data_IF_462809932439
#
_entry.id   IF_462809932439
#
_cell.length_a   1.000
_cell.length_b   1.000
_cell.length_c   1.000
_cell.angle_alpha   90.00
_cell.angle_beta   90.00
_cell.angle_gamma   90.00
#
_symmetry.space_group_name_H-M   'P 1'
#
loop_
_entity.id
_entity.type
_entity.pdbx_description
1 polymer ?
#
# COMPACT_ATOMS: atom_id res chain seq x y z
N UNK A 1 2.19 -8.55 -5.78
CA UNK A 1 1.46 -8.22 -7.24
C UNK A 1 1.15 -9.49 -7.38
N UNK A 2 2.02 -10.57 -8.09
CA UNK A 2 1.74 -11.49 -8.47
C UNK A 2 1.88 -12.87 -7.77
N UNK A 3 2.02 -12.62 -6.51
CA UNK A 3 1.77 -13.77 -5.59
C UNK A 3 0.15 -14.41 -5.29
N UNK A 4 -0.93 -13.61 -5.12
CA UNK A 4 -2.15 -14.17 -5.08
C UNK A 4 -3.03 -13.64 -6.54
N UNK A 5 -2.35 -12.60 -6.87
CA UNK A 5 -3.06 -12.02 -8.18
C UNK A 5 -2.28 -12.54 -9.79
N UNK A 6 -2.29 -13.26 -10.15
CA UNK A 6 -1.88 -13.88 -11.23
C UNK A 6 -2.05 -13.67 -12.31
N UNK A 7 -3.08 -12.96 -13.04
CA UNK A 7 -3.57 -12.40 -13.93
C UNK A 7 -2.94 -11.01 -14.36
N UNK A 8 -2.23 -10.37 -12.87
CA UNK A 8 -2.43 -8.69 -12.72
C UNK A 8 -1.08 -8.40 -14.26
N UNK A 9 -1.62 -7.61 -15.01
CA UNK A 9 -0.52 -6.61 -15.79
C UNK A 9 -0.52 -5.35 -15.46
N UNK A 10 0.67 -4.85 -15.75
CA UNK A 10 1.16 -3.55 -15.56
C UNK A 10 0.50 -2.64 -16.14
N UNK A 11 -0.52 -1.77 -16.22
CA UNK A 11 -1.02 -0.66 -16.68
C UNK A 11 -0.14 0.65 -16.69
N UNK A 12 0.69 1.14 -16.33
CA UNK A 12 1.34 2.05 -15.96
C UNK A 12 1.73 2.74 -14.68
N UNK A 13 2.06 3.56 -14.27
CA UNK A 13 2.60 4.34 -13.13
C UNK A 13 1.39 5.52 -12.98
N UNK A 14 0.78 5.84 -11.85
CA UNK A 14 -0.58 6.74 -11.46
C UNK A 14 -0.43 7.23 -10.29
N UNK A 15 -0.52 8.65 -10.99
CA UNK A 15 -0.49 9.86 -9.66
C UNK A 15 -2.12 9.89 -9.15
N UNK A 16 -2.17 9.98 -7.67
CA UNK A 16 -3.53 10.23 -7.06
C UNK A 16 -3.30 11.53 -6.16
N UNK A 17 -4.17 12.26 -7.00
CA UNK A 17 -4.46 13.88 -6.37
C UNK A 17 -5.06 14.24 -5.29
N UNK A 18 -4.74 14.64 -4.02
CA UNK A 18 -4.97 15.15 -3.21
C UNK A 18 -5.71 14.05 -2.07
N UNK A 19 -4.31 12.94 -2.24
CA UNK A 19 -4.23 12.17 -1.23
C UNK A 19 -3.25 11.92 -0.14
N UNK A 20 -2.69 11.72 0.74
CA UNK A 20 -1.36 11.29 1.19
C UNK A 20 -1.31 9.77 1.50
N UNK A 21 -0.03 8.64 1.43
CA UNK A 21 0.23 8.07 2.14
C UNK A 21 0.27 7.91 3.73
N UNK A 22 -0.27 7.02 3.98
CA UNK A 22 -0.24 7.18 5.83
C UNK A 22 0.01 5.93 6.25
N UNK A 23 0.65 5.34 7.76
CA UNK A 23 0.68 3.80 7.87
C UNK A 23 -0.21 4.17 9.48
N UNK A 24 -1.14 3.20 9.48
CA UNK A 24 -2.38 2.97 10.35
C UNK A 24 -2.43 1.49 10.72
N UNK A 25 -2.79 1.58 12.43
CA UNK A 25 -3.06 0.11 12.70
C UNK A 25 -1.67 -0.58 13.41
N UNK A 26 -1.78 -1.70 13.96
CA UNK A 26 -0.62 -2.44 14.07
C UNK A 26 -1.63 -4.06 13.26
N UNK A 27 -0.61 -4.70 12.36
CA UNK A 27 -0.72 -6.09 11.82
C UNK A 27 0.08 -6.83 12.39
N UNK A 28 -0.13 -7.97 13.09
CA UNK A 28 0.22 -9.21 13.41
C UNK A 28 1.52 -9.94 12.72
N UNK A 29 1.08 -9.81 10.78
CA UNK A 29 1.43 -10.28 10.27
C UNK A 29 3.06 -9.69 10.25
N UNK A 30 3.08 -8.12 10.44
CA UNK A 30 3.91 -7.54 9.95
C UNK A 30 4.55 -6.52 11.15
N UNK A 31 4.15 -7.29 12.19
CA UNK A 31 4.71 -6.63 13.40
C UNK A 31 4.91 -5.06 13.98
N UNK A 32 3.77 -4.25 12.90
CA UNK A 32 3.56 -2.62 12.46
C UNK A 32 2.17 -2.49 11.91
N UNK A 33 2.41 -1.40 11.84
CA UNK A 33 1.02 0.22 10.88
C UNK A 33 1.30 -0.71 9.33
N UNK A 34 0.27 -0.90 8.70
CA UNK A 34 0.17 -1.33 7.70
C UNK A 34 0.00 0.25 6.40
N UNK A 35 0.27 0.04 5.61
CA UNK A 35 -0.11 1.21 4.47
C UNK A 35 -1.35 1.86 4.31
N UNK A 36 -1.68 2.68 4.25
CA UNK A 36 -3.02 3.49 3.74
C UNK A 36 -2.86 4.49 3.20
N UNK A 37 -4.24 4.93 2.85
CA UNK A 37 -4.77 6.54 2.08
C UNK A 37 -4.89 7.36 2.62
N UNK A 38 -5.09 8.29 3.24
CA UNK A 38 -5.96 9.78 3.42
C UNK A 38 -6.68 10.80 2.70
N UNK A 39 -7.61 11.17 3.00
CA UNK A 39 -7.50 12.62 1.81
C UNK A 39 -6.84 13.76 2.54
N UNK A 40 -6.09 14.28 1.59
CA UNK A 40 -5.22 15.40 1.84
C UNK A 40 -5.16 16.50 0.23
N UNK A 41 -5.89 17.17 0.26
CA UNK A 41 -5.65 18.51 -0.56
C UNK A 41 -4.52 18.88 -0.69
N UNK A 42 -3.90 19.00 -1.90
CA UNK A 42 -2.96 19.38 -2.51
C UNK A 42 -1.19 18.58 -2.15
N UNK A 43 -1.74 17.11 -1.26
CA UNK A 43 -0.54 16.00 -1.56
C UNK A 43 -0.52 15.42 -2.45
N UNK A 44 -0.08 14.23 -2.39
CA UNK A 44 -0.18 13.04 -3.97
C UNK A 44 0.27 12.02 -3.77
N UNK A 45 -0.45 10.65 -4.21
CA UNK A 45 0.24 9.55 -3.92
C UNK A 45 0.70 8.40 -5.23
N UNK A 46 2.10 8.63 -5.67
CA UNK A 46 1.87 7.62 -6.45
C UNK A 46 1.87 6.00 -6.24
N UNK A 47 1.36 5.27 -7.43
CA UNK A 47 1.77 4.15 -7.35
C UNK A 47 1.43 3.31 -8.34
N UNK A 48 1.37 1.84 -8.40
CA UNK A 48 1.18 0.94 -9.70
C UNK A 48 -0.25 0.71 -9.90
N UNK A 49 -0.59 0.99 -11.13
CA UNK A 49 -1.73 0.31 -11.42
C UNK A 49 -1.61 -0.15 -12.54
N UNK A 50 -2.69 -1.59 -12.24
CA UNK A 50 -2.44 -3.32 -12.77
C UNK A 50 -3.80 -3.57 -13.18
N UNK A 51 -4.25 -3.66 -14.22
CA UNK A 51 -4.98 -4.75 -14.96
C UNK A 51 -5.21 -5.99 -14.46
N UNK A 52 -6.34 -6.49 -14.06
CA UNK A 52 -6.61 -7.81 -13.10
C UNK A 52 -7.73 -8.33 -14.05
N UNK A 53 -7.93 -9.91 -14.03
CA UNK A 53 -9.73 -10.23 -14.21
C UNK A 53 -10.35 -10.20 -13.46
N UNK A 54 -11.51 -10.24 -13.68
CA UNK A 54 -12.76 -10.15 -12.61
C UNK A 54 -12.71 -11.02 -11.68
N UNK A 55 -12.52 -12.34 -12.47
CA UNK A 55 -12.56 -13.64 -11.35
C UNK A 55 -11.86 -13.53 -10.12
N UNK A 56 -10.66 -12.44 -10.49
CA UNK A 56 -9.36 -12.32 -8.92
C UNK A 56 -10.02 -11.34 -8.27
N UNK A 57 -10.75 -10.09 -9.10
CA UNK A 57 -11.41 -9.41 -7.98
C UNK A 57 -11.66 -9.75 -6.52
N UNK A 58 -12.72 -10.84 -6.55
CA UNK A 58 -13.29 -11.47 -5.33
C UNK A 58 -11.70 -11.88 -4.09
N UNK A 59 -11.42 -12.15 -4.81
CA UNK A 59 -9.96 -13.03 -4.44
C UNK A 59 -8.80 -11.70 -3.51
N UNK A 60 -8.89 -10.49 -4.26
CA UNK A 60 -8.04 -9.37 -3.77
C UNK A 60 -8.74 -8.73 -2.70
N UNK A 61 -10.40 -8.80 -2.49
CA UNK A 61 -10.98 -8.43 -1.67
C UNK A 61 -11.19 -9.28 -0.49
N UNK A 62 -11.02 -10.31 -0.61
CA UNK A 62 -10.63 -11.06 0.40
C UNK A 62 -9.33 -10.97 0.80
N UNK A 63 -8.49 -10.63 0.65
CA UNK A 63 -7.26 -10.40 1.24
C UNK A 63 -6.88 -8.95 1.92
N UNK A 64 -7.74 -8.42 1.64
CA UNK A 64 -7.78 -6.80 2.11
C UNK A 64 -9.42 -6.38 3.34
N UNK A 65 -9.58 -7.59 3.58
CA UNK A 65 -10.34 -7.54 4.51
C UNK A 65 -10.68 -7.02 5.76
N UNK A 66 -9.61 -6.22 5.98
CA UNK A 66 -9.12 -4.85 6.85
C UNK A 66 -9.66 -3.70 6.35
N UNK A 67 -9.71 -3.60 5.15
CA UNK A 67 -9.87 -2.52 4.23
C UNK A 67 -11.47 -2.09 3.59
N UNK A 68 -11.86 -1.26 2.50
CA UNK A 68 -12.62 -0.54 2.20
C UNK A 68 -12.56 -0.51 0.91
N UNK A 69 -13.15 -1.19 -0.22
CA UNK A 69 -12.78 -1.24 -1.76
C UNK A 69 -13.44 0.54 -2.11
N UNK A 70 -12.96 1.49 -2.49
CA UNK A 70 -13.30 2.56 -3.56
C UNK A 70 -12.71 2.59 -4.70
N UNK A 71 -13.47 3.40 -5.62
CA UNK A 71 -13.13 3.62 -6.86
C UNK A 71 -13.02 5.32 -6.96
N UNK A 72 -11.69 5.43 -7.24
CA UNK A 72 -10.63 6.78 -7.45
C UNK A 72 -10.56 7.14 -9.05
N UNK A 73 -10.14 7.84 -9.67
CA UNK A 73 -9.95 8.79 -10.18
C UNK A 73 -7.90 8.71 -10.39
N UNK A 74 -7.42 7.91 -11.13
CA UNK A 74 -5.81 8.10 -11.58
C UNK A 74 -5.17 9.09 -12.58
N UNK A 75 -5.03 9.23 -12.30
CA UNK A 75 -3.63 10.13 -13.79
C UNK A 75 -2.94 9.18 -14.01
N UNK A 76 -2.27 8.90 -15.12
CA UNK A 76 -1.54 7.82 -15.51
C UNK A 76 -0.80 8.59 -16.78
N UNK A 77 0.60 8.96 -16.85
CA UNK A 77 0.97 10.03 -18.02
C UNK A 77 -0.38 10.93 -17.87
N UNK A 78 -0.71 11.46 -19.31
CA UNK A 78 -2.21 12.33 -19.61
C UNK A 78 -2.92 12.08 -19.42
N UNK A 79 -3.82 10.67 -19.03
CA UNK A 79 -5.17 9.90 -18.87
C UNK A 79 -5.51 9.90 -17.48
N UNK A 80 -6.57 10.10 -17.43
CA UNK A 80 -7.54 10.42 -16.40
C UNK A 80 -8.28 8.55 -16.66
N UNK A 81 -7.74 7.54 -15.59
CA UNK A 81 -7.91 5.96 -15.26
C UNK A 81 -8.82 6.17 -14.22
N UNK A 82 -10.31 5.24 -14.43
CA UNK A 82 -11.00 4.81 -13.03
C UNK A 82 -10.77 3.52 -12.32
N UNK A 83 -9.70 3.69 -11.15
CA UNK A 83 -9.56 2.92 -10.54
C UNK A 83 -10.07 1.84 -9.56
N UNK A 84 -9.79 1.37 -8.61
CA UNK A 84 -10.27 0.64 -7.61
C UNK A 84 -8.69 0.22 -6.78
N UNK A 85 -9.39 0.87 -5.30
CA UNK A 85 -8.41 0.88 -4.32
C UNK A 85 -8.94 0.31 -3.03
N UNK A 86 -8.06 0.22 -2.24
CA UNK A 86 -8.28 -0.12 -0.69
C UNK A 86 -8.02 0.70 -0.12
N UNK A 87 -9.00 1.66 1.05
CA UNK A 87 -8.88 2.37 2.50
C UNK A 87 -9.00 1.62 3.30
N UNK A 88 -8.42 1.70 4.50
CA UNK A 88 -8.04 0.81 5.69
C UNK A 88 -9.48 1.50 6.26
N UNK A 89 -10.28 0.60 7.30
CA UNK A 89 -11.50 0.55 7.46
C UNK A 89 -11.26 1.45 9.33
N UNK A 90 -11.89 2.52 9.59
CA UNK A 90 -11.94 3.07 11.06
C UNK A 90 -11.64 2.28 12.03
N UNK A 91 -12.68 1.23 11.97
CA UNK A 91 -12.78 0.30 13.19
C UNK A 91 -11.36 -0.49 13.70
N UNK A 92 -10.70 -0.32 12.87
CA UNK A 92 -9.08 -1.36 12.66
C UNK A 92 -8.10 -0.71 13.86
N UNK A 93 -8.70 0.23 13.83
CA UNK A 93 -7.47 0.69 14.71
C UNK A 93 -7.67 0.98 16.64
N UNK A 94 -8.47 0.20 17.00
CA UNK A 94 -9.59 0.37 18.15
C UNK A 94 -9.27 -0.66 18.98
N UNK A 95 -7.99 -1.75 18.88
CA UNK A 95 -7.41 -2.30 19.66
C UNK A 95 -5.55 -2.39 19.94
N UNK A 96 -5.27 -1.57 20.12
CA UNK A 96 -3.72 -2.03 20.31
C UNK A 96 -3.78 -1.46 22.18
N UNK A 97 -2.64 -2.63 22.66
CA UNK A 97 -1.53 -2.50 24.15
C UNK A 97 -1.47 -0.48 24.01
N UNK A 98 -1.69 0.12 24.64
CA UNK A 98 -1.41 1.27 24.81
C UNK A 98 0.22 1.43 24.95
N UNK A 99 1.41 1.00 24.27
CA UNK A 99 2.29 1.02 24.43
C UNK A 99 3.26 0.63 23.12
N UNK A 100 2.30 -0.08 21.94
CA UNK A 100 2.19 0.05 20.58
C UNK A 100 1.60 1.31 19.87
N UNK A 101 2.79 1.37 19.05
CA UNK A 101 2.78 3.05 18.30
C UNK A 101 1.89 1.85 16.98
N UNK A 102 0.79 2.67 16.74
CA UNK A 102 -0.16 2.37 15.94
C UNK A 102 -0.03 2.99 14.55
N UNK A 103 0.84 3.90 14.25
CA UNK A 103 1.41 4.56 13.12
C UNK A 103 2.86 4.03 12.33
N UNK A 104 3.65 3.08 13.31
CA UNK A 104 5.49 2.79 12.40
C UNK A 104 5.09 1.63 11.78
N UNK A 105 5.53 1.63 10.62
CA UNK A 105 5.65 -0.01 10.04
C UNK A 105 6.77 -0.63 10.45
N UNK A 106 6.81 -1.86 10.37
CA UNK A 106 8.20 -2.38 10.36
C UNK A 106 8.82 -1.93 9.41
N UNK A 107 10.42 -2.63 9.37
CA UNK A 107 11.44 -2.30 8.45
C UNK A 107 11.47 -3.31 7.42
N UNK A 108 10.77 -4.32 7.45
CA UNK A 108 10.41 -5.66 6.65
C UNK A 108 9.54 -4.90 5.96
N UNK A 109 8.45 -4.25 6.31
CA UNK A 109 6.98 -4.21 5.41
C UNK A 109 7.12 -2.91 4.50
N UNK A 110 8.32 -1.73 5.05
CA UNK A 110 8.35 -0.61 4.50
C UNK A 110 9.52 -1.17 3.56
N UNK A 111 10.85 -2.16 3.66
CA UNK A 111 11.29 -2.92 2.74
C UNK A 111 10.50 -3.62 1.93
N UNK A 112 9.41 -4.15 1.22
CA UNK A 112 8.81 -4.02 0.32
C UNK A 112 8.03 -3.32 -0.44
N UNK A 113 7.66 -2.26 0.21
CA UNK A 113 7.47 -0.91 -0.35
C UNK A 113 8.05 -0.23 -1.16
N UNK A 114 9.26 -0.25 -0.29
CA UNK A 114 10.28 0.41 -1.27
C UNK A 114 10.81 -0.24 -2.61
N UNK A 115 11.08 -1.43 -2.30
CA UNK A 115 11.66 -2.50 -3.42
C UNK A 115 10.12 -2.29 -4.34
N UNK A 116 8.77 -2.23 -4.17
CA UNK A 116 8.29 -2.61 -5.33
C UNK A 116 7.83 -0.96 -5.46
N UNK A 117 8.39 0.14 -4.93
CA UNK A 117 8.07 1.24 -5.76
C UNK A 117 9.25 1.42 -6.91
N UNK A 118 10.71 0.86 -6.02
CA UNK A 118 11.81 1.40 -7.26
C UNK A 118 11.65 0.34 -8.97
N UNK A 119 11.34 -1.19 -7.98
CA UNK A 119 11.19 -2.11 -9.29
C UNK A 119 10.19 -1.63 -10.28
N UNK A 120 8.85 -1.25 -9.92
CA UNK A 120 8.09 -0.48 -10.80
C UNK A 120 8.74 0.88 -11.21
N UNK A 121 9.64 1.39 -11.41
CA UNK A 121 10.06 2.76 -11.47
C UNK A 121 9.00 3.98 -11.44
N UNK A 122 8.39 3.90 -9.94
CA UNK A 122 8.27 5.40 -9.37
C UNK A 122 9.18 6.04 -9.79
N UNK A 123 8.34 7.42 -9.52
CA UNK A 123 9.38 9.03 -9.26
C UNK A 123 10.27 8.62 -8.42
N UNK A 124 11.67 9.46 -8.39
CA UNK A 124 12.60 9.42 -7.91
C UNK A 124 12.10 10.05 -6.61
N UNK A 125 11.31 11.35 -6.58
CA UNK A 125 11.21 12.03 -5.28
C UNK A 125 10.44 11.47 -4.90
N UNK A 126 9.67 10.58 -5.17
CA UNK A 126 8.60 9.95 -4.46
C UNK A 126 8.84 8.69 -3.64
N UNK A 127 10.02 7.93 -4.64
CA UNK A 127 11.06 6.95 -3.94
C UNK A 127 11.74 7.81 -2.13
N UNK A 128 11.91 8.87 -2.43
CA UNK A 128 12.52 9.73 -1.21
C UNK A 128 12.11 9.94 -0.23
N UNK A 129 10.57 10.15 -0.71
CA UNK A 129 9.53 10.76 0.36
C UNK A 129 8.94 9.39 1.21
N UNK A 130 9.30 7.95 0.29
CA UNK A 130 8.51 6.27 1.05
C UNK A 130 10.31 6.07 2.20
N UNK A 131 11.17 6.98 1.55
CA UNK A 131 12.59 6.49 2.49
C UNK A 131 12.30 7.11 4.05
N UNK A 132 11.42 8.46 4.13
CA UNK A 132 11.59 9.25 4.99
C UNK A 132 10.84 8.94 6.12
N UNK A 133 9.91 7.73 5.54
CA UNK A 133 8.62 7.39 7.08
C UNK A 133 9.98 6.50 7.92
N UNK A 134 9.33 6.80 9.62
CA UNK A 134 10.39 6.07 10.15
C UNK A 134 9.41 4.47 10.33
N UNK A 135 10.25 3.61 10.76
CA UNK A 135 9.84 1.95 11.20
C UNK A 135 10.55 1.61 12.13
N UNK A 136 9.93 0.87 12.73
CA UNK A 136 10.74 0.59 13.62
C UNK A 136 11.12 -1.05 14.15
N UNK A 137 12.18 -0.69 13.26
CA UNK A 137 13.10 -1.83 12.96
C UNK A 137 13.08 -3.41 13.08
N UNK A 138 12.21 -3.44 13.05
CA UNK A 138 11.81 -5.40 12.82
C UNK A 138 11.36 -5.84 11.37
N UNK A 139 12.65 -6.65 11.47
CA UNK A 139 12.98 -7.62 9.99
C UNK A 139 12.00 -8.79 10.29
N UNK A 140 12.19 -9.39 10.86
CA UNK A 140 11.87 -10.90 11.34
C UNK A 140 9.91 -11.19 11.20
N UNK A 141 9.39 -10.26 10.10
CA UNK A 141 7.97 -10.82 9.93
C UNK A 141 7.60 -10.44 8.36
N UNK A 142 6.72 -10.47 7.94
CA UNK A 142 5.69 -10.59 6.54
C UNK A 142 5.42 -12.00 6.15
N UNK A 143 5.19 -12.70 4.99
CA UNK A 143 4.46 -13.65 4.37
C UNK A 143 6.09 -14.24 4.27
N UNK A 144 6.37 -15.75 4.13
CA UNK A 144 7.45 -16.37 3.92
C UNK A 144 7.81 -16.29 2.72
N UNK A 145 6.85 -16.04 1.67
CA UNK A 145 7.05 -16.21 0.43
C UNK A 145 7.69 -14.83 -0.70
N UNK A 146 7.73 -13.57 0.44
CA UNK A 146 8.50 -12.75 0.01
C UNK A 146 9.77 -12.88 0.91
N UNK A 147 10.89 -13.09 -0.17
CA UNK A 147 12.17 -13.16 0.08
C UNK A 147 12.94 -11.86 0.49
N UNK A 148 13.14 -11.49 1.63
CA UNK A 148 13.52 -10.15 2.03
C UNK A 148 14.43 -9.90 2.29
N UNK A 149 15.22 -10.91 1.65
CA UNK A 149 17.47 -11.17 1.56
C UNK A 149 17.75 -10.75 0.41
#
# INVERSE_FOLDING_TARGET
MHINVKSAVKYGNGLLKDWTLTFSGYFPLWLGANANIVPKTNDVVWGTVWTISDTELEGLDKQEVAYNRIEINVLVGEEVVKCITYVQKETSNERFESNIDSTIPSLAYKTVILKGAIEQGLPEDYIQFLKSFKDNGNINCGPKELELT
#
